data_IF_265964558388
#
_entry.id   IF_265964558388
#
_cell.length_a   1.000
_cell.length_b   1.000
_cell.length_c   1.000
_cell.angle_alpha   90.00
_cell.angle_beta   90.00
_cell.angle_gamma   90.00
#
_symmetry.space_group_name_H-M   'P 1'
#
loop_
_entity.id
_entity.type
_entity.pdbx_description
1 polymer ?
#
# COMPACT_ATOMS: atom_id res chain seq x y z
N UNK A 1 10.39 -12.00 5.77
CA UNK A 1 9.95 -12.74 6.50
C UNK A 1 7.92 -11.62 6.53
N UNK A 2 7.30 -12.64 6.37
CA UNK A 2 5.65 -11.99 6.73
C UNK A 2 5.47 -11.60 7.66
N UNK A 3 5.68 -10.21 7.78
CA UNK A 3 4.82 -9.10 9.22
C UNK A 3 3.57 -9.85 9.15
N UNK A 4 3.60 -10.66 10.79
CA UNK A 4 2.14 -10.88 10.89
C UNK A 4 1.97 -10.09 11.73
N UNK A 5 0.78 -9.00 11.15
CA UNK A 5 0.56 -8.09 11.66
C UNK A 5 -0.45 -8.61 13.06
N UNK A 6 0.07 -7.93 14.19
CA UNK A 6 -0.89 -8.50 15.64
C UNK A 6 -2.45 -8.05 14.90
N UNK A 7 -2.95 -8.63 15.81
CA UNK A 7 -4.63 -8.73 15.27
C UNK A 7 -5.07 -7.00 15.14
N UNK A 8 -5.04 -7.03 13.49
CA UNK A 8 -5.33 -5.73 13.94
C UNK A 8 -6.96 -5.25 13.69
N UNK A 9 -7.40 -4.00 14.15
CA UNK A 9 -8.55 -3.55 14.27
C UNK A 9 -9.38 -3.17 12.83
N UNK A 10 -8.69 -3.85 11.67
CA UNK A 10 -9.05 -3.88 10.30
C UNK A 10 -9.01 -5.48 9.52
N UNK A 11 -10.09 -5.58 8.92
CA UNK A 11 -10.28 -6.94 8.11
C UNK A 11 -8.95 -6.85 7.35
N UNK A 12 -8.44 -8.31 6.68
CA UNK A 12 -7.66 -8.39 5.88
C UNK A 12 -7.86 -8.20 4.33
N UNK A 13 -9.06 -8.29 4.28
CA UNK A 13 -9.38 -7.78 3.04
C UNK A 13 -10.58 -6.51 2.79
N UNK A 14 -9.82 -5.37 2.56
CA UNK A 14 -10.95 -4.51 2.79
C UNK A 14 -11.55 -4.03 1.52
N UNK A 15 -13.01 -2.91 1.05
CA UNK A 15 -13.18 -2.71 0.24
C UNK A 15 -12.75 -0.62 -0.45
N UNK A 16 -13.10 -0.65 -0.99
CA UNK A 16 -12.27 0.78 -1.62
C UNK A 16 -12.37 2.09 -0.59
N UNK A 17 -13.48 1.84 0.31
CA UNK A 17 -13.67 2.85 1.62
C UNK A 17 -12.90 2.53 2.49
N UNK A 18 -12.59 1.70 2.94
CA UNK A 18 -12.20 0.79 4.20
C UNK A 18 -10.48 0.82 3.77
N UNK A 19 -10.21 0.50 2.57
CA UNK A 19 -9.01 0.79 1.90
C UNK A 19 -8.08 1.65 1.98
N UNK A 20 -8.84 2.85 1.63
CA UNK A 20 -8.30 4.29 1.41
C UNK A 20 -8.31 4.73 2.44
N UNK A 21 -9.63 4.49 3.70
CA UNK A 21 -9.22 4.49 4.93
C UNK A 21 -7.98 4.63 5.79
N UNK A 22 -7.42 3.17 5.54
CA UNK A 22 -6.50 2.65 6.13
C UNK A 22 -5.10 3.57 5.84
N UNK A 23 -5.06 3.68 4.61
CA UNK A 23 -3.63 4.41 4.34
C UNK A 23 -3.99 6.19 4.50
N UNK A 24 -5.16 6.64 5.18
CA UNK A 24 -5.26 7.93 4.84
C UNK A 24 -5.89 8.86 4.15
N UNK A 25 -6.39 8.15 2.73
CA UNK A 25 -7.08 8.59 1.91
C UNK A 25 -8.27 8.56 1.30
N UNK A 26 -9.10 9.37 0.00
CA UNK A 26 -9.95 9.00 -0.41
C UNK A 26 -10.21 8.02 -1.16
N UNK A 27 -11.40 7.57 -1.38
CA UNK A 27 -11.63 6.00 -2.74
C UNK A 27 -10.63 6.42 -3.88
N UNK A 28 -11.08 8.19 -3.90
CA UNK A 28 -10.78 8.34 -5.57
C UNK A 28 -9.54 8.26 -5.70
N UNK A 29 -8.94 8.97 -4.85
CA UNK A 29 -7.20 9.36 -4.14
C UNK A 29 -6.67 7.74 -4.48
N UNK A 30 -7.48 6.69 -4.03
CA UNK A 30 -6.59 5.39 -4.01
C UNK A 30 -6.75 4.54 -5.20
N UNK A 31 -7.78 5.26 -6.38
CA UNK A 31 -8.14 4.57 -7.34
C UNK A 31 -6.79 5.45 -8.24
N UNK A 32 -6.87 6.54 -8.39
CA UNK A 32 -5.71 7.13 -8.72
C UNK A 32 -4.51 6.51 -8.74
N UNK A 33 -3.78 6.47 -7.21
CA UNK A 33 -2.36 5.43 -6.77
C UNK A 33 -2.34 4.33 -7.86
N UNK A 34 -3.52 3.26 -7.59
CA UNK A 34 -3.79 1.92 -7.87
C UNK A 34 -3.50 2.39 -9.74
N UNK A 35 -3.89 3.37 -10.18
CA UNK A 35 -4.06 4.16 -12.20
C UNK A 35 -2.21 4.10 -12.27
N UNK A 36 -1.78 4.88 -11.32
CA UNK A 36 -0.53 5.21 -11.05
C UNK A 36 0.51 3.78 -10.92
N UNK A 37 -0.03 3.30 -10.25
CA UNK A 37 0.66 1.72 -10.38
C UNK A 37 1.79 2.46 -8.69
N UNK A 38 1.05 2.94 -7.89
CA UNK A 38 1.71 3.33 -6.64
C UNK A 38 1.28 2.61 -5.38
N UNK A 39 0.24 1.87 -5.57
CA UNK A 39 -0.98 0.92 -5.01
C UNK A 39 -1.27 -0.17 -5.95
N UNK A 40 -0.91 -1.58 -4.55
CA UNK A 40 -1.26 -2.80 -6.21
C UNK A 40 -2.43 -2.58 -6.47
N UNK A 41 -3.08 -3.91 -7.79
CA UNK A 41 -4.36 -3.18 -8.03
C UNK A 41 -4.86 -4.71 -7.05
N UNK A 42 -6.32 -3.94 -7.21
CA UNK A 42 -7.23 -4.91 -6.10
C UNK A 42 -7.83 -6.35 -6.84
N UNK A 43 -7.66 -7.45 -6.16
CA UNK A 43 -8.18 -8.76 -6.14
C UNK A 43 -9.43 -8.78 -6.09
N UNK A 44 -9.77 -9.61 -6.73
CA UNK A 44 -11.04 -9.55 -7.59
C UNK A 44 -11.72 -10.74 -6.57
N UNK A 45 -13.21 -10.80 -6.36
CA UNK A 45 -13.64 -11.60 -5.38
C UNK A 45 -15.36 -11.54 -5.66
N UNK A 46 -15.41 -12.49 -6.39
CA UNK A 46 -17.41 -12.63 -6.77
C UNK A 46 -17.76 -11.45 -7.27
N UNK A 47 -17.23 -10.84 -7.90
CA UNK A 47 -17.18 -9.62 -8.92
C UNK A 47 -17.34 -8.01 -7.91
N UNK A 48 -16.76 -8.27 -6.70
CA UNK A 48 -15.99 -7.13 -6.09
C UNK A 48 -14.14 -7.34 -5.99
N UNK A 49 -14.33 -6.15 -5.86
CA UNK A 49 -12.71 -5.45 -5.99
C UNK A 49 -12.29 -5.15 -4.42
N UNK A 50 -11.39 -5.82 -4.17
CA UNK A 50 -10.76 -5.58 -2.56
C UNK A 50 -9.66 -5.80 -2.09
N UNK A 51 -8.90 -4.96 -1.64
CA UNK A 51 -7.11 -4.90 -0.91
C UNK A 51 -7.18 -5.88 0.31
N UNK A 52 -5.66 -6.60 -0.44
CA UNK A 52 -4.96 -7.30 0.68
C UNK A 52 -4.25 -5.74 1.88
N UNK A 53 -4.61 -6.18 2.94
CA UNK A 53 -3.95 -5.12 4.02
C UNK A 53 -2.44 -4.94 3.62
N UNK A 54 -1.66 -6.09 3.04
CA UNK A 54 -0.41 -6.35 3.21
C UNK A 54 0.00 -5.57 1.92
N UNK A 55 -0.61 -5.49 0.96
CA UNK A 55 -0.23 -4.69 -0.49
C UNK A 55 -0.50 -2.69 -0.03
N UNK A 56 -1.43 -3.09 1.02
CA UNK A 56 -1.35 -1.23 1.06
C UNK A 56 -0.24 -0.97 2.44
N UNK A 57 -0.20 -1.73 3.44
CA UNK A 57 0.93 -1.76 4.03
C UNK A 57 2.71 -1.33 3.45
N UNK A 58 2.94 -2.13 2.04
CA UNK A 58 4.10 -1.99 1.69
C UNK A 58 3.80 -0.46 0.58
N UNK A 59 2.92 -0.21 0.44
CA UNK A 59 2.45 1.32 -0.20
C UNK A 59 2.74 1.86 0.84
N UNK A 60 2.59 2.05 2.05
CA UNK A 60 2.74 3.00 3.08
C UNK A 60 4.57 2.69 3.62
N UNK A 61 5.15 1.60 3.23
CA UNK A 61 6.32 1.66 3.63
C UNK A 61 7.07 2.41 3.16
N UNK A 62 6.69 2.06 1.54
CA UNK A 62 7.27 2.98 0.57
C UNK A 62 7.57 4.48 0.49
N UNK A 63 6.51 4.75 1.39
CA UNK A 63 6.44 6.47 1.26
C UNK A 63 7.49 6.83 1.71
N UNK A 64 8.00 7.87 1.19
CA UNK A 64 9.37 8.98 1.72
C UNK A 64 8.93 9.70 3.05
N UNK A 65 9.82 9.60 3.80
CA UNK A 65 9.20 10.39 5.26
C UNK A 65 9.75 12.00 4.95
N UNK A 66 8.99 12.83 5.39
CA UNK A 66 9.17 14.27 4.94
C UNK A 66 10.15 14.96 5.86
N UNK A 67 11.36 15.38 4.87
CA UNK A 67 12.74 15.82 6.24
C UNK A 67 13.75 14.59 5.81
N UNK A 68 13.51 13.13 5.47
CA UNK A 68 14.83 11.94 5.04
C UNK A 68 14.83 12.38 3.43
N UNK A 69 16.50 12.15 3.29
CA UNK A 69 16.71 11.93 2.17
C UNK A 69 16.20 10.77 1.61
N UNK A 70 15.54 10.80 0.06
CA UNK A 70 14.83 9.32 -0.61
C UNK A 70 15.82 8.62 -0.35
N UNK A 71 15.92 7.29 0.15
CA UNK A 71 17.11 6.48 0.41
C UNK A 71 17.31 5.89 -0.80
N UNK A 72 18.46 6.55 -1.64
CA UNK A 72 18.74 5.88 -2.91
C UNK A 72 19.77 5.14 -2.37
N UNK A 73 19.68 3.59 -2.10
CA UNK A 73 20.35 3.00 -1.61
C UNK A 73 20.61 2.21 -2.84
N UNK A 74 21.25 2.67 -4.17
CA UNK A 74 22.78 2.13 -4.45
C UNK A 74 22.71 2.60 -6.08
N UNK A 75 23.91 2.66 -6.21
CA UNK A 75 24.65 2.79 -7.21
C UNK A 75 26.42 3.08 -6.75
N UNK A 76 27.31 1.96 -7.11
CA UNK A 76 28.97 2.09 -7.55
C UNK A 76 30.06 1.48 -6.76
N UNK A 77 30.06 0.56 -6.19
CA UNK A 77 31.45 -0.31 -6.07
C UNK A 77 31.86 -0.91 -7.25
N UNK A 78 32.73 -0.58 -7.82
CA UNK A 78 34.05 -1.29 -8.54
C UNK A 78 34.72 0.46 -9.55
N UNK A 79 36.04 0.67 -8.86
CA UNK A 79 36.59 -0.36 -9.33
C UNK A 79 37.96 0.28 -8.64
#
# INVERSE_FOLDING_TARGET
>A
MKNRHPISAWPRLMKAFEAARYIGTSETTLRRLVAEGAVAQPLKRGGERVWDIRDLDEHVESLPRVGEPANDDWKGQAL
#
